data_IF_538704193202
#
_entry.id   IF_538704193202
#
_cell.length_a   1.000
_cell.length_b   1.000
_cell.length_c   1.000
_cell.angle_alpha   90.00
_cell.angle_beta   90.00
_cell.angle_gamma   90.00
#
_symmetry.space_group_name_H-M   'P 1'
#
loop_
_entity.id
_entity.type
_entity.pdbx_description
1 polymer ?
#
# COMPACT_ATOMS: atom_id res chain seq x y z
N UNK A 1 -1.69 3.81 6.09
CA UNK A 1 -2.26 4.61 5.98
C UNK A 1 -1.46 5.73 5.16
N UNK A 2 -2.31 6.38 4.77
CA UNK A 2 -1.70 7.15 3.72
C UNK A 2 -1.81 9.09 3.84
N UNK A 3 -0.75 9.57 3.92
CA UNK A 3 -0.94 10.79 3.92
C UNK A 3 -0.30 11.93 3.06
N UNK A 4 -1.15 13.12 2.59
CA UNK A 4 -0.80 14.08 1.65
C UNK A 4 -0.29 15.24 2.16
N UNK A 5 0.78 15.51 1.16
CA UNK A 5 1.40 16.71 0.86
C UNK A 5 1.06 17.66 0.30
N UNK A 6 0.69 18.90 0.20
CA UNK A 6 1.11 19.76 -1.19
C UNK A 6 2.12 20.74 0.01
N UNK A 7 3.50 21.54 -1.28
CA UNK A 7 4.73 21.81 -0.98
C UNK A 7 5.05 21.82 0.59
N UNK A 8 5.14 20.26 0.36
CA UNK A 8 5.91 19.70 1.93
C UNK A 8 5.50 20.33 3.44
N UNK A 9 3.66 20.44 3.09
CA UNK A 9 3.06 20.74 4.24
C UNK A 9 1.90 19.32 4.44
N UNK A 10 1.96 19.02 5.53
CA UNK A 10 0.79 17.87 5.67
C UNK A 10 -0.23 18.16 5.74
N UNK A 11 -1.25 18.03 4.59
CA UNK A 11 -2.95 18.55 4.43
C UNK A 11 -3.67 17.84 5.17
N UNK A 12 -3.46 16.97 5.16
CA UNK A 12 -4.49 15.65 6.25
C UNK A 12 -3.91 14.13 6.10
N UNK A 13 -4.96 13.31 6.47
CA UNK A 13 -4.97 11.32 6.37
C UNK A 13 -5.97 10.92 6.04
N UNK A 14 -5.78 10.15 4.64
CA UNK A 14 -6.76 9.06 4.55
C UNK A 14 -6.53 7.79 4.92
N UNK A 15 -7.41 7.30 5.47
CA UNK A 15 -7.41 5.82 6.09
C UNK A 15 -7.82 5.03 5.65
N UNK A 16 -6.70 4.14 4.72
CA UNK A 16 -7.04 3.19 3.83
C UNK A 16 -6.96 1.81 4.23
N UNK A 17 -7.50 1.56 4.40
CA UNK A 17 -7.79 -0.44 4.99
C UNK A 17 -8.07 -0.70 3.46
N UNK A 18 -7.19 -2.10 3.56
CA UNK A 18 -7.17 -2.63 1.85
C UNK A 18 -7.36 -4.08 2.67
N UNK A 19 -8.46 -4.94 2.31
CA UNK A 19 -8.85 -6.02 2.82
C UNK A 19 -8.01 -6.84 3.09
N UNK A 20 -7.78 -7.63 4.34
CA UNK A 20 -6.59 -8.53 4.91
C UNK A 20 -6.86 -9.70 3.49
N UNK A 21 -8.40 -10.20 3.12
CA UNK A 21 -8.28 -11.22 2.48
C UNK A 21 -8.03 -11.13 1.19
N UNK A 22 -7.51 -9.72 0.57
CA UNK A 22 -7.10 -9.89 -1.01
C UNK A 22 -5.99 -9.25 -0.93
N UNK A 23 -4.76 -9.69 0.34
CA UNK A 23 -3.40 -10.05 0.27
C UNK A 23 -2.81 -11.08 -0.42
N UNK A 24 -3.58 -12.12 -0.21
CA UNK A 24 -3.34 -13.28 -1.12
C UNK A 24 -3.38 -13.21 -2.17
N UNK A 25 -4.57 -12.69 -3.22
CA UNK A 25 -5.31 -12.28 -4.28
C UNK A 25 -3.94 -11.41 -5.00
N UNK A 26 -3.80 -10.56 -4.77
CA UNK A 26 -2.55 -10.02 -5.63
C UNK A 26 -1.20 -10.78 -5.35
N UNK A 27 -0.77 -11.83 -4.65
CA UNK A 27 0.68 -12.84 -4.89
C UNK A 27 0.39 -13.44 -6.49
N UNK A 28 0.94 -12.83 -7.22
CA UNK A 28 1.29 -13.61 -8.50
C UNK A 28 2.75 -14.77 -9.10
N UNK A 29 2.97 -14.86 -7.93
CA UNK A 29 4.32 -16.10 -8.00
C UNK A 29 3.88 -17.17 -6.95
N UNK A 30 3.08 -17.21 -6.33
CA UNK A 30 2.57 -18.09 -5.12
C UNK A 30 1.32 -18.19 -5.15
N UNK A 31 0.58 -19.70 -4.44
CA UNK A 31 -0.66 -19.65 -3.51
C UNK A 31 -0.68 -19.44 -2.12
N UNK A 32 -1.09 -19.06 -1.50
CA UNK A 32 -1.41 -19.53 -0.45
C UNK A 32 -2.10 -20.69 0.37
N UNK A 33 -1.63 -21.24 1.34
CA UNK A 33 -0.58 -20.38 2.08
C UNK A 33 1.02 -20.25 1.95
N UNK A 34 1.39 -19.57 2.28
CA UNK A 34 2.97 -19.03 2.58
C UNK A 34 3.75 -20.26 3.38
N UNK A 35 5.02 -20.14 2.75
CA UNK A 35 5.55 -20.68 3.75
C UNK A 35 7.23 -19.58 4.32
N UNK A 36 7.60 -19.82 5.42
CA UNK A 36 8.73 -19.35 5.72
C UNK A 36 9.53 -19.60 4.92
N UNK A 37 10.78 -18.49 4.51
CA UNK A 37 11.71 -18.06 3.20
C UNK A 37 11.59 -18.22 1.76
N UNK A 38 9.73 -18.13 1.58
CA UNK A 38 9.76 -17.87 0.07
C UNK A 38 10.28 -16.93 -0.23
N UNK A 39 10.60 -16.59 -1.44
CA UNK A 39 10.65 -15.28 -1.88
C UNK A 39 9.31 -14.85 -2.89
N UNK A 40 8.69 -13.51 -2.61
CA UNK A 40 7.25 -13.92 -3.28
C UNK A 40 7.17 -12.71 -4.34
N UNK A 41 6.48 -12.41 -5.34
CA UNK A 41 6.09 -11.53 -6.14
C UNK A 41 4.74 -10.99 -5.78
N UNK A 42 4.49 -9.45 -5.43
CA UNK A 42 2.84 -8.76 -5.36
C UNK A 42 2.94 -7.91 -6.13
N UNK A 43 1.75 -7.89 -6.82
CA UNK A 43 1.00 -6.85 -7.91
C UNK A 43 -0.05 -6.57 -7.27
N UNK A 44 -0.05 -5.05 -6.89
CA UNK A 44 -1.28 -4.21 -6.54
C UNK A 44 -1.35 -3.23 -7.18
N UNK A 45 -2.44 -2.98 -7.88
CA UNK A 45 -3.07 -1.83 -8.89
C UNK A 45 -3.41 -1.13 -7.68
N UNK A 46 -3.04 0.46 -7.98
CA UNK A 46 -2.90 1.94 -7.26
C UNK A 46 -4.77 2.31 -7.49
N UNK A 47 -5.25 1.81 -8.66
CA UNK A 47 -6.90 2.24 -8.57
C UNK A 47 -7.38 2.23 -7.37
N UNK A 48 -7.51 1.74 -6.48
CA UNK A 48 -8.28 2.11 -5.75
C UNK A 48 -8.64 3.36 -4.60
N UNK A 49 -7.95 3.99 -5.20
CA UNK A 49 -7.90 5.55 -4.86
C UNK A 49 -8.78 6.55 -6.24
N UNK A 50 -10.04 6.84 -5.83
CA UNK A 50 -10.14 8.33 -6.57
C UNK A 50 -8.64 9.09 -7.51
N UNK A 51 -9.25 9.33 -8.48
CA UNK A 51 -8.05 10.04 -9.35
C UNK A 51 -7.99 11.40 -8.52
N UNK A 52 -9.09 11.76 -7.92
CA UNK A 52 -9.22 13.36 -7.65
C UNK A 52 -8.66 13.71 -5.92
N UNK A 53 -8.19 12.72 -5.49
CA UNK A 53 -7.18 12.44 -4.36
C UNK A 53 -5.84 12.88 -4.89
N UNK A 54 -5.53 11.98 -6.09
CA UNK A 54 -3.92 12.26 -7.18
C UNK A 54 -3.91 13.56 -7.37
N UNK A 55 -3.56 14.56 -6.58
CA UNK A 55 -3.53 16.04 -7.74
C UNK A 55 -1.80 16.22 -8.37
N UNK A 56 -1.67 16.50 -9.43
CA UNK A 56 -0.34 16.52 -9.39
C UNK A 56 0.06 17.74 -8.82
N UNK A 57 1.80 17.61 -8.50
CA UNK A 57 2.51 18.26 -7.95
C UNK A 57 2.56 17.81 -6.20
N UNK A 58 1.62 16.94 -6.02
CA UNK A 58 1.63 16.54 -3.95
C UNK A 58 2.50 15.44 -4.47
N UNK A 59 3.07 15.39 -2.87
CA UNK A 59 3.64 14.49 -2.51
C UNK A 59 2.78 13.22 -1.61
N UNK A 60 2.76 12.33 -1.82
CA UNK A 60 1.97 10.90 -0.66
C UNK A 60 3.14 10.24 -0.06
N UNK A 61 2.94 10.13 1.42
CA UNK A 61 3.54 9.33 2.05
C UNK A 61 2.32 8.16 2.31
N UNK A 62 3.08 6.39 2.40
CA UNK A 62 2.41 5.77 2.36
C UNK A 62 3.08 4.37 3.49
N UNK A 63 2.22 4.50 4.43
CA UNK A 63 2.82 3.05 5.08
C UNK A 63 1.66 1.92 4.63
N UNK A 64 2.58 0.72 4.43
CA UNK A 64 1.65 -0.35 4.05
C UNK A 64 2.11 -1.56 5.08
N UNK A 65 1.25 -2.03 5.76
CA UNK A 65 2.28 -3.28 6.46
C UNK A 65 0.91 -4.39 6.06
N UNK A 66 1.81 -5.37 5.91
CA UNK A 66 0.89 -6.81 5.99
C UNK A 66 1.18 -7.86 6.97
N UNK A 67 0.28 -8.18 7.20
CA UNK A 67 -0.26 -8.83 8.07
C UNK A 67 -0.32 -11.06 7.67
N UNK A 68 -0.71 -11.57 8.69
CA UNK A 68 -0.52 -12.66 8.20
C UNK A 68 -2.49 -13.09 9.09
N UNK A 69 -2.84 -14.60 8.97
CA UNK A 69 -3.90 -14.88 9.66
C UNK A 69 -4.54 -14.35 10.86
N UNK A 70 -3.63 -14.45 11.37
CA UNK A 70 -2.81 -13.78 12.69
C UNK A 70 -3.03 -12.50 13.72
N UNK A 71 -2.89 -11.85 12.76
CA UNK A 71 -2.85 -10.40 12.75
C UNK A 71 -1.57 -10.08 13.01
N UNK A 72 -0.45 -10.91 13.05
CA UNK A 72 1.18 -10.95 12.85
C UNK A 72 1.91 -10.29 12.05
N UNK A 73 2.54 -9.36 12.38
CA UNK A 73 3.39 -8.28 11.24
C UNK A 73 4.08 -9.46 10.82
N UNK A 74 4.07 -9.41 9.36
CA UNK A 74 4.91 -10.19 7.96
C UNK A 74 5.93 -9.24 7.57
N UNK A 75 5.37 -7.96 6.89
CA UNK A 75 6.07 -7.02 6.72
C UNK A 75 5.91 -5.54 6.82
N UNK A 76 6.87 -4.71 6.51
CA UNK A 76 6.30 -2.87 6.61
C UNK A 76 7.03 -2.25 5.45
N UNK A 77 6.27 -1.99 4.49
CA UNK A 77 6.67 -0.73 3.11
C UNK A 77 6.47 0.64 3.68
N UNK A 78 7.19 1.55 3.41
CA UNK A 78 6.96 2.92 2.96
C UNK A 78 7.32 3.45 1.96
N UNK A 79 7.01 3.74 0.70
CA UNK A 79 6.93 3.94 -0.13
C UNK A 79 5.83 6.09 0.17
N UNK A 80 7.11 6.71 -0.85
CA UNK A 80 7.03 8.16 -1.09
C UNK A 80 6.33 7.85 -3.03
N UNK A 81 5.62 8.22 -2.93
CA UNK A 81 4.63 8.70 -4.11
C UNK A 81 4.83 10.14 -4.62
N UNK A 82 5.46 10.49 -5.79
CA UNK A 82 5.09 12.06 -6.45
C UNK A 82 4.41 11.61 -7.58
N UNK A 83 3.35 12.60 -7.73
CA UNK A 83 2.37 12.96 -8.78
C UNK A 83 3.29 13.60 -9.68
N UNK A 84 3.47 13.36 -10.78
CA UNK A 84 4.66 13.87 -11.83
C UNK A 84 3.57 14.33 -12.92
N UNK A 85 3.55 15.26 -14.16
CA UNK A 85 2.57 15.75 -15.17
C UNK A 85 2.92 14.76 -16.38
#
# INVERSE_FOLDING_TARGET
MLYFYEDGVKKGELPVNIDIRKGCKYIVSHTCPLRKGNVITWALDWDFFPSEIYRVGSTYKAEIVLHDEFQEHVTCLKVNLLVVP
#
